data_IF_249295879071
#
_entry.id   IF_249295879071
#
_cell.length_a   1.000
_cell.length_b   1.000
_cell.length_c   1.000
_cell.angle_alpha   90.00
_cell.angle_beta   90.00
_cell.angle_gamma   90.00
#
_symmetry.space_group_name_H-M   'P 1'
#
loop_
_entity.id
_entity.type
_entity.pdbx_description
1 polymer ?
#
# COMPACT_ATOMS: atom_id res chain seq x y z
N UNK A 1 53.47 23.93 31.92
CA UNK A 1 52.28 24.75 31.54
C UNK A 1 52.19 24.27 30.33
N UNK A 2 51.02 23.37 29.79
CA UNK A 2 50.26 24.05 28.79
C UNK A 2 50.50 22.68 27.45
N UNK A 3 50.72 21.20 28.39
CA UNK A 3 50.35 19.83 27.40
C UNK A 3 48.78 19.04 27.60
N UNK A 4 47.83 19.48 27.87
CA UNK A 4 46.64 19.10 28.30
C UNK A 4 46.05 19.67 26.82
N UNK A 5 46.03 20.87 26.56
CA UNK A 5 45.47 22.03 25.03
C UNK A 5 45.83 21.08 23.85
N UNK A 6 46.90 20.69 23.93
CA UNK A 6 47.74 19.93 22.39
C UNK A 6 46.98 18.38 22.73
N UNK A 7 46.94 17.98 23.54
CA UNK A 7 46.32 16.64 23.51
C UNK A 7 44.77 16.43 23.00
N UNK A 8 44.06 17.81 23.69
CA UNK A 8 42.70 17.82 23.59
C UNK A 8 42.19 18.13 22.05
N UNK A 9 42.99 18.72 21.38
CA UNK A 9 43.06 18.99 20.09
C UNK A 9 43.29 18.51 18.79
N UNK A 10 44.31 17.31 19.58
CA UNK A 10 44.36 16.27 18.70
C UNK A 10 43.86 15.20 18.63
N UNK A 11 42.92 14.88 19.34
CA UNK A 11 41.52 13.98 20.02
C UNK A 11 40.71 14.37 18.77
N UNK A 12 40.09 15.70 19.16
CA UNK A 12 39.23 16.57 18.46
C UNK A 12 39.26 16.84 17.30
N UNK A 13 40.62 16.96 16.21
CA UNK A 13 40.83 16.39 15.61
C UNK A 13 40.66 15.45 14.75
N UNK A 14 40.70 14.25 15.26
CA UNK A 14 40.74 12.66 15.21
C UNK A 14 39.32 12.35 15.28
N UNK A 15 38.54 12.94 16.13
CA UNK A 15 37.17 12.66 16.08
C UNK A 15 36.23 13.33 14.42
N UNK A 16 36.46 14.39 14.53
CA UNK A 16 36.39 15.15 12.92
C UNK A 16 36.50 14.19 11.72
N UNK A 17 37.54 13.88 11.87
CA UNK A 17 37.73 13.29 10.69
C UNK A 17 36.85 11.81 10.80
N UNK A 18 37.14 11.51 11.95
CA UNK A 18 35.97 10.04 12.41
C UNK A 18 34.51 10.26 11.66
N UNK A 19 33.86 11.44 12.01
CA UNK A 19 32.46 12.05 11.65
C UNK A 19 32.66 12.22 9.99
N UNK A 20 33.23 13.22 9.67
CA UNK A 20 33.40 12.90 8.50
C UNK A 20 34.10 11.93 7.43
N UNK A 21 34.27 11.29 7.71
CA UNK A 21 34.41 9.81 7.08
C UNK A 21 33.20 8.46 7.25
N UNK A 22 32.55 8.95 8.50
CA UNK A 22 31.42 7.89 8.75
C UNK A 22 30.37 9.12 7.58
N UNK A 23 29.77 10.09 7.77
CA UNK A 23 29.05 10.79 7.22
C UNK A 23 29.32 10.87 5.80
N UNK A 24 30.51 10.84 5.22
CA UNK A 24 31.00 10.25 3.66
C UNK A 24 30.52 9.11 3.08
N UNK A 25 30.58 7.71 4.22
CA UNK A 25 30.77 6.59 3.83
C UNK A 25 28.89 6.67 3.69
N UNK A 26 27.88 6.64 4.99
CA UNK A 26 26.65 7.03 4.54
C UNK A 26 26.08 8.04 3.31
N UNK A 27 26.55 8.60 3.07
CA UNK A 27 26.26 9.07 2.21
C UNK A 27 26.36 8.82 0.88
N UNK A 28 27.46 8.15 0.53
CA UNK A 28 27.63 7.49 -0.55
C UNK A 28 26.55 5.79 -0.67
N UNK A 29 26.74 5.36 0.57
CA UNK A 29 25.18 4.18 0.58
C UNK A 29 24.61 5.04 0.17
N UNK A 30 23.45 5.81 0.49
CA UNK A 30 22.55 6.74 0.37
C UNK A 30 22.44 6.74 -0.76
N UNK A 31 23.04 7.33 -2.13
CA UNK A 31 23.18 7.42 -3.47
C UNK A 31 23.04 5.71 -3.96
N UNK A 32 23.45 4.97 -3.36
CA UNK A 32 23.53 4.05 -4.29
C UNK A 32 22.31 3.17 -4.11
N UNK A 33 22.09 2.71 -2.69
CA UNK A 33 21.01 2.07 -2.42
C UNK A 33 19.58 2.84 -2.22
N UNK A 34 19.12 4.16 -2.32
CA UNK A 34 17.82 4.72 -2.57
C UNK A 34 17.54 3.84 -3.80
N UNK A 35 18.20 3.65 -5.12
CA UNK A 35 17.78 3.87 -6.14
C UNK A 35 17.16 2.01 -6.31
N UNK A 36 17.94 1.16 -5.62
CA UNK A 36 17.28 -0.21 -5.52
C UNK A 36 16.21 -0.50 -4.49
N UNK A 37 16.21 0.28 -3.30
CA UNK A 37 14.88 0.02 -2.26
C UNK A 37 13.72 0.65 -3.16
N UNK A 38 13.63 1.90 -4.37
CA UNK A 38 12.64 2.23 -4.66
C UNK A 38 11.97 0.56 -5.87
N UNK A 39 13.30 0.51 -6.52
CA UNK A 39 13.01 -0.40 -7.68
C UNK A 39 11.97 -1.57 -6.79
N UNK A 40 12.57 -2.43 -5.89
CA UNK A 40 11.87 -3.21 -5.38
C UNK A 40 11.16 -3.25 -4.84
N UNK A 41 10.54 -1.81 -3.91
CA UNK A 41 9.31 -1.30 -3.64
C UNK A 41 8.27 -1.21 -5.18
N UNK A 42 8.74 -0.41 -6.10
CA UNK A 42 7.99 -0.80 -7.04
C UNK A 42 7.29 -2.37 -7.37
N UNK A 43 8.49 -3.30 -7.68
CA UNK A 43 8.24 -4.64 -8.32
C UNK A 43 7.13 -5.47 -7.16
N UNK A 44 7.73 -5.18 -5.81
CA UNK A 44 6.76 -5.88 -5.21
C UNK A 44 5.13 -5.04 -4.77
N UNK A 45 5.23 -3.96 -4.98
CA UNK A 45 3.64 -3.07 -5.26
C UNK A 45 2.76 -3.65 -6.45
N UNK A 46 3.61 -3.85 -7.47
CA UNK A 46 3.34 -4.20 -9.05
C UNK A 46 2.39 -5.47 -8.62
N UNK A 47 3.22 -6.35 -8.21
CA UNK A 47 2.43 -7.97 -8.04
C UNK A 47 1.47 -7.85 -7.38
N UNK A 48 1.69 -7.21 -6.10
CA UNK A 48 0.38 -7.21 -5.12
C UNK A 48 -0.63 -6.77 -5.73
N UNK A 49 -0.69 -5.79 -6.85
CA UNK A 49 -2.14 -5.36 -7.23
C UNK A 49 -2.22 -5.70 -8.76
N UNK A 50 -1.54 -7.07 -9.45
CA UNK A 50 -1.67 -7.96 -10.21
C UNK A 50 -2.59 -8.87 -9.26
N UNK A 51 -2.62 -9.32 -7.97
CA UNK A 51 -3.36 -9.69 -7.47
C UNK A 51 -4.56 -9.44 -7.35
N UNK A 52 -4.88 -8.33 -7.64
CA UNK A 52 -6.49 -8.05 -7.30
C UNK A 52 -7.09 -7.34 -8.78
N UNK A 53 -6.56 -8.06 -9.41
CA UNK A 53 -7.44 -8.57 -10.71
C UNK A 53 -7.26 -9.66 -11.28
N UNK A 54 -8.38 -9.96 -12.46
CA UNK A 54 -8.60 -11.11 -12.69
C UNK A 54 -7.39 -11.67 -13.45
N UNK A 55 -6.83 -12.66 -13.70
CA UNK A 55 -5.63 -13.13 -14.36
C UNK A 55 -5.34 -13.08 -15.87
N UNK A 56 -6.66 -12.79 -16.44
CA UNK A 56 -6.31 -12.13 -18.10
C UNK A 56 -5.69 -10.64 -18.40
N UNK A 57 -6.06 -10.11 -16.93
CA UNK A 57 -5.91 -8.35 -16.72
C UNK A 57 -4.74 -7.85 -16.23
N UNK A 58 -4.24 -9.25 -15.50
CA UNK A 58 -2.78 -9.06 -14.91
C UNK A 58 -1.73 -8.66 -15.18
N UNK A 59 -1.83 -8.44 -16.84
CA UNK A 59 -0.63 -7.82 -17.98
C UNK A 59 -0.97 -6.41 -18.45
N UNK A 60 -2.06 -5.75 -17.96
CA UNK A 60 -2.47 -4.66 -17.79
C UNK A 60 -2.23 -3.42 -16.67
N UNK A 61 -2.46 -4.71 -15.58
CA UNK A 61 -0.98 -3.97 -15.08
C UNK A 61 0.07 -3.24 -15.11
N UNK A 62 0.60 -2.29 -14.59
CA UNK A 62 1.95 -1.93 -15.03
C UNK A 62 2.62 -0.38 -14.11
N UNK A 63 3.76 -0.15 -14.55
CA UNK A 63 4.51 1.54 -13.68
C UNK A 63 3.41 2.58 -13.29
N UNK A 64 2.88 3.03 -14.88
CA UNK A 64 1.62 3.83 -14.65
C UNK A 64 0.48 3.58 -14.27
N UNK A 65 -0.15 2.28 -14.01
CA UNK A 65 -1.29 2.13 -12.87
C UNK A 65 -0.63 2.41 -11.56
N UNK A 66 0.71 2.53 -10.82
CA UNK A 66 1.34 2.47 -9.70
C UNK A 66 1.58 4.07 -9.45
N UNK A 67 1.80 5.05 -10.69
CA UNK A 67 2.03 6.14 -10.99
C UNK A 67 0.58 7.10 -10.90
N UNK A 68 -0.23 6.35 -11.38
CA UNK A 68 -1.96 7.14 -11.60
C UNK A 68 -2.37 6.90 -9.78
N UNK A 69 -2.06 5.68 -9.07
CA UNK A 69 -2.40 5.28 -8.15
C UNK A 69 -1.79 6.33 -7.20
N UNK A 70 -0.58 6.78 -7.31
CA UNK A 70 -0.12 7.57 -6.05
C UNK A 70 -0.17 8.85 -6.50
N UNK A 71 -0.72 9.40 -7.59
CA UNK A 71 -0.57 11.04 -8.25
C UNK A 71 -2.35 11.53 -7.75
N UNK A 72 -3.47 10.34 -8.11
CA UNK A 72 -4.33 10.94 -8.12
C UNK A 72 -5.48 10.03 -7.41
N UNK A 73 -4.93 8.92 -6.19
CA UNK A 73 -5.09 7.84 -5.76
C UNK A 73 -6.86 6.90 -5.88
N UNK A 74 -6.46 7.32 -7.53
CA UNK A 74 -7.70 6.19 -8.12
C UNK A 74 -6.62 5.63 -9.60
N UNK A 75 -7.05 4.35 -10.11
CA UNK A 75 -6.60 3.97 -11.40
C UNK A 75 -7.89 3.26 -12.05
N UNK A 76 -8.09 2.98 -13.47
CA UNK A 76 -8.47 2.08 -13.61
C UNK A 76 -7.81 0.99 -15.05
N UNK A 77 -8.26 0.10 -15.48
CA UNK A 77 -8.03 -0.87 -16.21
C UNK A 77 -9.33 -1.56 -16.74
N UNK A 78 -8.82 -2.40 -18.25
CA UNK A 78 -9.88 -2.82 -18.95
C UNK A 78 -10.85 -1.32 -19.58
N UNK A 79 -11.82 -1.56 -20.66
CA UNK A 79 -12.97 -1.10 -21.07
C UNK A 79 -14.48 -2.03 -20.87
N UNK A 80 -15.52 -1.47 -20.74
CA UNK A 80 -16.96 -1.94 -20.78
C UNK A 80 -17.03 -2.82 -19.29
N UNK A 81 -17.89 -3.80 -19.23
CA UNK A 81 -17.83 -4.92 -17.74
C UNK A 81 -16.60 -5.78 -17.61
N UNK A 82 -15.54 -5.78 -18.44
CA UNK A 82 -14.05 -6.15 -18.01
C UNK A 82 -13.35 -4.66 -17.43
N UNK A 83 -14.71 -3.75 -16.76
CA UNK A 83 -13.65 -2.71 -16.02
C UNK A 83 -13.35 -2.81 -15.06
N UNK A 84 -11.67 -2.86 -14.74
CA UNK A 84 -11.69 -2.64 -13.13
C UNK A 84 -11.35 -1.15 -12.67
N UNK A 85 -11.46 -1.03 -11.24
CA UNK A 85 -10.95 0.03 -10.24
C UNK A 85 -10.40 0.36 -9.57
N UNK A 86 -9.50 0.76 -9.19
CA UNK A 86 -8.80 0.90 -8.18
C UNK A 86 -8.57 2.12 -7.08
N UNK A 87 -8.68 2.07 -5.68
CA UNK A 87 -8.81 2.80 -5.05
C UNK A 87 -7.13 2.62 -4.27
N UNK A 88 -6.55 3.73 -3.81
CA UNK A 88 -5.18 3.96 -3.28
C UNK A 88 -6.01 4.78 -1.78
N UNK A 89 -5.78 3.96 -0.57
CA UNK A 89 -6.74 4.94 0.79
C UNK A 89 -5.55 4.60 1.67
N UNK A 90 -5.67 4.89 2.33
CA UNK A 90 -4.53 5.24 3.68
C UNK A 90 -5.09 5.26 5.03
N UNK A 91 -4.43 4.53 6.43
CA UNK A 91 -5.21 4.68 7.41
C UNK A 91 -3.96 4.63 8.58
N UNK A 92 -3.57 5.27 9.79
CA UNK A 92 -2.93 5.08 10.95
C UNK A 92 -2.99 3.49 11.16
N UNK A 93 -1.96 2.71 10.91
CA UNK A 93 -1.34 1.62 11.58
C UNK A 93 -0.93 1.53 13.16
N UNK A 94 -0.16 0.69 13.78
CA UNK A 94 0.20 0.74 14.64
C UNK A 94 1.77 1.66 14.49
N UNK A 95 3.02 1.42 13.52
CA UNK A 95 3.90 2.00 13.74
C UNK A 95 4.19 3.17 12.59
N UNK A 96 3.16 2.95 11.67
CA UNK A 96 3.01 3.39 10.61
C UNK A 96 1.75 3.84 9.40
N UNK A 97 1.71 4.68 9.31
CA UNK A 97 0.58 4.81 7.63
C UNK A 97 0.36 3.39 6.71
N UNK A 98 -0.49 2.80 6.91
CA UNK A 98 -0.77 2.14 5.70
C UNK A 98 -1.41 2.32 4.82
N UNK A 99 -0.81 1.87 3.49
CA UNK A 99 -1.54 2.21 2.43
C UNK A 99 -1.98 1.25 1.37
N UNK A 100 -3.28 0.99 1.17
CA UNK A 100 -4.24 -0.09 0.83
C UNK A 100 -4.68 0.35 -0.52
N UNK A 101 -4.45 -0.15 -1.40
CA UNK A 101 -4.96 -0.70 -2.70
C UNK A 101 -6.06 -1.46 -2.90
N UNK A 102 -7.39 -1.01 -3.32
CA UNK A 102 -8.73 -1.86 -2.76
C UNK A 102 -9.19 -1.89 -4.56
N UNK A 103 -9.56 -3.05 -5.28
CA UNK A 103 -9.84 -3.00 -6.64
C UNK A 103 -11.44 -3.60 -6.72
N UNK A 104 -12.18 -2.84 -7.06
CA UNK A 104 -13.65 -3.46 -7.80
C UNK A 104 -13.72 -3.55 -9.38
N UNK A 105 -14.58 -4.40 -9.55
CA UNK A 105 -14.66 -4.69 -10.88
C UNK A 105 -16.26 -4.31 -11.09
N UNK A 106 -16.53 -3.90 -12.28
CA UNK A 106 -18.06 -3.71 -12.84
C UNK A 106 -18.98 -5.03 -12.83
N UNK A 107 -20.19 -5.01 -12.48
CA UNK A 107 -21.19 -5.88 -12.53
C UNK A 107 -21.94 -5.42 -12.91
N UNK A 108 -23.27 -6.09 -13.62
CA UNK A 108 -24.73 -5.95 -14.15
C UNK A 108 -25.45 -4.94 -12.75
N UNK A 109 -25.10 -5.18 -11.58
CA UNK A 109 -26.14 -4.70 -11.04
C UNK A 109 -25.08 -3.94 -9.64
N UNK A 110 -23.89 -3.39 -10.19
CA UNK A 110 -23.07 -2.89 -9.30
C UNK A 110 -21.72 -3.14 -9.36
N UNK A 111 -20.53 -3.51 -8.24
CA UNK A 111 -19.41 -3.34 -8.81
C UNK A 111 -18.84 -4.59 -6.88
N UNK A 112 -18.28 -5.88 -7.95
CA UNK A 112 -17.87 -6.43 -6.92
C UNK A 112 -16.25 -5.99 -6.58
N UNK A 113 -16.00 -6.14 -5.37
CA UNK A 113 -14.63 -5.80 -4.57
C UNK A 113 -14.08 -7.38 -4.88
N UNK A 114 -12.61 -7.14 -5.49
CA UNK A 114 -12.06 -8.13 -5.98
C UNK A 114 -10.75 -8.48 -4.77
N UNK A 115 -10.55 -7.40 -4.25
CA UNK A 115 -9.48 -7.86 -2.74
C UNK A 115 -8.90 -6.03 -2.39
N UNK A 116 -7.99 -6.09 -1.33
CA UNK A 116 -7.54 -5.50 -1.09
C UNK A 116 -5.72 -5.99 -0.57
N UNK A 117 -4.96 -5.54 -1.05
CA UNK A 117 -3.74 -5.21 -0.77
C UNK A 117 -3.18 -4.15 0.06
N UNK A 118 -2.21 -4.64 1.18
CA UNK A 118 -1.36 -3.58 1.89
C UNK A 118 -0.06 -3.57 1.10
N UNK A 119 0.19 -2.23 0.33
CA UNK A 119 1.16 -1.95 -0.25
C UNK A 119 2.52 -1.72 0.49
N UNK A 120 3.82 -2.01 0.38
CA UNK A 120 5.28 -1.14 0.75
C UNK A 120 5.35 0.45 0.45
N UNK A 121 6.27 1.05 0.77
CA UNK A 121 6.56 0.83 2.40
C UNK A 121 5.18 0.90 3.90
N UNK A 122 5.35 -0.04 4.55
CA UNK A 122 4.73 -0.73 6.05
C UNK A 122 6.03 -0.45 6.67
N UNK A 123 5.83 -0.41 8.22
CA UNK A 123 6.49 -0.55 9.24
C UNK A 123 6.48 -1.52 10.31
N UNK A 124 4.95 -2.07 10.15
CA UNK A 124 4.37 -2.74 11.47
C UNK A 124 5.40 -4.13 12.16
N UNK A 125 4.81 -3.95 13.41
CA UNK A 125 5.68 -4.94 14.04
C UNK A 125 6.02 -6.63 13.44
N UNK A 126 7.12 -6.80 12.75
CA UNK A 126 7.60 -8.25 12.74
C UNK A 126 6.71 -9.35 13.63
N UNK A 127 6.21 -10.42 12.97
CA UNK A 127 5.09 -11.72 13.70
C UNK A 127 4.34 -10.82 14.36
N UNK A 128 3.92 -9.81 14.69
CA UNK A 128 2.20 -9.20 14.95
C UNK A 128 1.63 -8.37 14.29
N UNK A 129 2.29 -7.09 14.12
CA UNK A 129 1.34 -6.29 13.17
C UNK A 129 1.13 -6.67 11.62
N UNK A 130 1.97 -7.26 11.01
CA UNK A 130 2.33 -7.73 9.72
C UNK A 130 1.64 -8.79 9.13
N UNK A 131 0.63 -9.68 10.07
CA UNK A 131 -0.10 -10.32 9.23
C UNK A 131 -1.24 -9.40 8.38
N UNK A 132 -0.93 -8.40 8.42
CA UNK A 132 -1.47 -7.43 7.42
C UNK A 132 -1.70 -7.72 5.79
N UNK A 133 -0.05 -8.54 5.81
CA UNK A 133 0.51 -9.16 4.11
C UNK A 133 -0.17 -10.73 3.62
N UNK A 134 -0.08 -10.38 2.88
CA UNK A 134 -0.40 -11.71 2.49
C UNK A 134 1.21 -12.92 2.80
N UNK A 135 2.18 -12.46 2.85
CA UNK A 135 3.47 -12.91 2.86
C UNK A 135 3.29 -13.74 4.48
N UNK A 136 2.49 -13.12 4.90
CA UNK A 136 2.78 -13.43 6.65
C UNK A 136 1.26 -13.91 7.13
N UNK A 137 0.14 -13.96 6.64
CA UNK A 137 -0.95 -14.83 7.16
C UNK A 137 -1.98 -14.45 6.21
N UNK A 138 -3.03 -15.16 6.10
CA UNK A 138 -4.06 -15.26 4.41
C UNK A 138 -5.22 -14.17 5.56
N UNK A 139 -5.05 -13.67 6.24
CA UNK A 139 -6.08 -12.69 6.79
C UNK A 139 -6.45 -11.61 5.88
N UNK A 140 -5.40 -11.10 5.04
CA UNK A 140 -5.87 -9.96 4.21
C UNK A 140 -6.99 -10.70 2.69
N UNK A 141 -6.66 -11.86 2.53
CA UNK A 141 -7.94 -12.90 1.62
C UNK A 141 -8.94 -12.54 1.94
N UNK A 142 -9.76 -12.20 3.12
CA UNK A 142 -11.38 -12.09 3.26
C UNK A 142 -11.55 -10.88 2.93
N UNK A 143 -11.46 -9.94 2.28
CA UNK A 143 -11.52 -8.78 1.39
C UNK A 143 -11.19 -9.29 0.02
N UNK A 144 -11.17 -10.54 -0.61
CA UNK A 144 -11.21 -11.08 -1.99
C UNK A 144 -12.26 -11.56 -2.19
N UNK A 145 -12.62 -11.13 -3.36
CA UNK A 145 -14.06 -11.77 -4.10
C UNK A 145 -15.59 -11.55 -3.78
N UNK A 146 -15.16 -10.57 -3.48
CA UNK A 146 -17.14 -9.88 -2.39
C UNK A 146 -17.67 -9.41 -3.50
N UNK A 147 -19.03 -9.95 -3.21
CA UNK A 147 -20.43 -9.42 -4.26
C UNK A 147 -20.81 -7.80 -3.62
N UNK A 148 -21.50 -7.52 -4.40
CA UNK A 148 -22.58 -6.29 -4.36
C UNK A 148 -23.62 -6.37 -3.53
N UNK A 149 -24.37 -4.88 -3.24
CA UNK A 149 -25.09 -4.64 -2.56
C UNK A 149 -25.22 -3.68 -1.02
N UNK A 150 -25.76 -2.84 -0.50
CA UNK A 150 -26.28 -2.30 0.63
C UNK A 150 -25.57 -2.84 1.79
N UNK A 151 -25.41 -4.29 1.68
CA UNK A 151 -24.49 -5.18 2.63
C UNK A 151 -22.94 -4.85 2.97
N UNK A 152 -22.22 -4.25 1.71
CA UNK A 152 -21.10 -3.94 1.80
C UNK A 152 -20.62 -2.97 3.27
N UNK A 153 -21.73 -2.19 3.29
CA UNK A 153 -21.66 -1.01 4.45
C UNK A 153 -21.86 -1.85 5.62
N UNK A 154 -22.24 -3.41 6.00
CA UNK A 154 -22.70 -4.37 6.93
C UNK A 154 -21.68 -5.64 7.15
N UNK A 155 -20.84 -5.35 6.42
CA UNK A 155 -20.19 -6.57 6.54
C UNK A 155 -18.67 -6.54 7.65
N UNK A 156 -18.87 -6.90 8.82
CA UNK A 156 -17.76 -6.87 9.83
C UNK A 156 -16.50 -8.44 9.15
N UNK A 157 -15.61 -7.20 9.36
CA UNK A 157 -14.43 -7.60 8.84
C UNK A 157 -13.69 -8.04 10.37
N UNK A 158 -13.10 -9.77 10.46
CA UNK A 158 -12.36 -10.22 11.27
C UNK A 158 -11.13 -9.11 11.79
N UNK A 159 -10.87 -8.88 13.04
CA UNK A 159 -9.55 -8.66 13.52
C UNK A 159 -8.42 -9.73 14.02
N UNK A 160 -7.33 -9.29 13.97
CA UNK A 160 -6.66 -10.90 15.02
C UNK A 160 -6.44 -9.92 16.05
N UNK A 161 -6.34 -10.74 17.32
CA UNK A 161 -6.19 -10.84 18.72
C UNK A 161 -4.00 -10.02 18.67
N UNK A 162 -3.88 -9.02 19.60
CA UNK A 162 -2.35 -9.00 19.58
C UNK A 162 -2.29 -8.26 18.22
N UNK A 163 -3.01 -7.68 17.52
CA UNK A 163 -2.53 -7.07 16.32
C UNK A 163 -3.90 -5.68 15.85
N UNK A 164 -4.69 -5.85 16.89
CA UNK A 164 -5.86 -5.04 15.99
C UNK A 164 -5.71 -3.51 15.86
N UNK A 165 -5.06 -3.06 15.85
CA UNK A 165 -4.57 -1.64 15.74
C UNK A 165 -4.07 -1.68 13.81
N UNK A 166 -3.13 -2.98 13.55
CA UNK A 166 -3.16 -2.85 11.96
C UNK A 166 -4.25 -3.48 10.96
N UNK A 167 -4.56 -4.36 12.05
CA UNK A 167 -5.72 -4.79 11.28
C UNK A 167 -7.24 -4.00 11.25
N UNK A 168 -7.32 -3.22 12.28
CA UNK A 168 -8.77 -2.31 12.51
C UNK A 168 -8.38 -1.65 10.93
N UNK A 169 -6.79 -0.75 10.87
CA UNK A 169 -5.84 0.12 10.14
C UNK A 169 -6.51 0.32 8.68
N UNK A 170 -6.37 -1.30 8.19
CA UNK A 170 -6.58 -1.79 6.87
C UNK A 170 -8.36 -2.01 6.56
N UNK A 171 -8.82 -2.20 7.73
CA UNK A 171 -10.53 -2.28 7.70
C UNK A 171 -11.08 -1.05 7.50
N UNK A 172 -10.69 -0.34 8.00
CA UNK A 172 -10.94 1.64 7.79
C UNK A 172 -10.69 2.06 6.78
N UNK A 173 -9.64 1.68 5.55
CA UNK A 173 -9.23 1.52 4.85
C UNK A 173 -9.62 1.59 3.48
N UNK A 174 -9.98 0.37 3.63
CA UNK A 174 -11.05 -0.61 2.57
C UNK A 174 -12.16 -0.32 2.82
N UNK A 175 -13.01 0.23 4.02
CA UNK A 175 -14.22 0.83 4.03
C UNK A 175 -14.18 2.61 3.44
N UNK A 176 -13.14 3.07 3.77
CA UNK A 176 -13.10 4.65 2.71
C UNK A 176 -12.83 4.43 1.66
N UNK A 177 -12.03 3.55 0.91
CA UNK A 177 -12.35 2.80 -0.76
C UNK A 177 -13.75 2.91 -1.20
N UNK A 178 -14.41 2.14 -0.36
CA UNK A 178 -15.94 1.52 -0.54
C UNK A 178 -16.89 3.00 -0.79
N UNK A 179 -16.47 3.76 0.59
CA UNK A 179 -16.66 5.16 -0.07
C UNK A 179 -17.03 6.00 -0.99
N UNK A 180 -15.38 6.13 -1.75
CA UNK A 180 -15.20 6.71 -2.84
C UNK A 180 -15.74 5.97 -3.66
N UNK A 181 -15.75 4.92 -4.17
CA UNK A 181 -16.61 3.78 -5.12
C UNK A 181 -17.62 4.48 -5.32
N UNK A 182 -18.38 4.08 -3.98
CA UNK A 182 -20.08 4.30 -4.40
C UNK A 182 -19.99 5.96 -4.61
N UNK A 183 -19.48 6.93 -3.85
CA UNK A 183 -19.58 8.07 -3.98
C UNK A 183 -19.35 8.28 -5.64
N UNK A 184 -18.31 7.99 -6.06
CA UNK A 184 -18.15 8.42 -7.78
C UNK A 184 -19.29 7.81 -8.79
N UNK A 185 -19.74 7.08 -8.39
CA UNK A 185 -20.49 6.29 -9.19
C UNK A 185 -22.01 5.84 -8.70
N UNK A 186 -22.67 6.64 -7.83
CA UNK A 186 -24.13 6.44 -7.37
C UNK A 186 -25.07 7.95 -7.95
N UNK A 187 -24.39 8.50 -9.15
CA UNK A 187 -25.32 9.33 -10.05
C UNK A 187 -24.95 8.96 -11.36
N UNK A 188 -24.17 8.03 -11.76
CA UNK A 188 -24.46 6.88 -13.29
C UNK A 188 -25.47 6.09 -13.58
N UNK A 189 -26.89 6.95 -13.93
CA UNK A 189 -28.09 6.16 -13.85
C UNK A 189 -27.89 4.97 -14.71
N UNK A 190 -28.72 3.90 -14.47
CA UNK A 190 -29.55 2.79 -15.22
C UNK A 190 -28.62 2.64 -16.91
N UNK A 191 -27.74 2.75 -17.25
CA UNK A 191 -27.72 2.40 -18.76
C UNK A 191 -26.08 2.08 -19.62
N UNK A 192 -25.59 1.65 -18.11
CA UNK A 192 -24.65 0.60 -18.62
C UNK A 192 -24.34 -0.57 -18.08
N UNK A 193 -25.71 -1.30 -18.11
CA UNK A 193 -25.47 -2.54 -17.35
C UNK A 193 -25.20 -3.40 -17.84
N UNK A 194 -24.14 -4.41 -17.57
CA UNK A 194 -23.34 -5.49 -18.33
C UNK A 194 -24.72 -6.17 -18.23
N UNK A 195 -24.52 -6.82 -19.44
CA UNK A 195 -25.54 -7.48 -19.69
C UNK A 195 -24.50 -8.86 -20.07
N UNK A 196 -25.50 -10.05 -19.47
CA UNK A 196 -24.66 -11.43 -18.86
C UNK A 196 -24.04 -12.04 -19.98
#
# INVERSE_FOLDING_TARGET
>A
MNTNNTTERTALHQFIKLIVTCLSILFLLHLFTQTKIKQNQIAASLELVKTLVPNEQASLINEQTLEALSNKGTAHTGQGCGKVYFYKTQAQGYSSQLQVITSFQKQPHGYKLLGARVIPPHQETPGLGDVITPEVADWIFQFDQQGYGDHVRRRSYDTVSGATISTSAVIKAVSRANSLMNSEHSSGGRNDECQS
#
